data_IF_873782284640
#
_entry.id   IF_873782284640
#
_cell.length_a   1.000
_cell.length_b   1.000
_cell.length_c   1.000
_cell.angle_alpha   90.00
_cell.angle_beta   90.00
_cell.angle_gamma   90.00
#
_symmetry.space_group_name_H-M   'P 1'
#
loop_
_entity.id
_entity.type
_entity.pdbx_description
1 polymer ?
#
# COMPACT_ATOMS: atom_id res chain seq x y z
N UNK A 1 -15.44 12.59 -24.53
CA UNK A 1 -15.02 11.65 -24.39
C UNK A 1 -13.70 11.85 -23.13
N UNK A 2 -14.35 12.65 -21.96
CA UNK A 2 -13.56 13.75 -20.88
C UNK A 2 -12.75 12.19 -19.97
N UNK A 3 -11.58 11.96 -20.52
CA UNK A 3 -10.84 10.64 -19.58
C UNK A 3 -10.56 11.58 -18.12
N UNK A 4 -11.84 11.57 -17.44
CA UNK A 4 -11.97 12.76 -15.88
C UNK A 4 -10.67 12.19 -15.07
N UNK A 5 -10.73 13.44 -14.44
CA UNK A 5 -9.73 14.06 -13.13
C UNK A 5 -9.67 13.02 -12.33
N UNK A 6 -10.62 11.43 -12.31
CA UNK A 6 -9.81 10.30 -11.71
C UNK A 6 -8.70 9.93 -11.77
N UNK A 7 -7.86 10.23 -12.44
CA UNK A 7 -6.11 9.48 -12.80
C UNK A 7 -5.76 10.08 -12.09
N UNK A 8 -5.60 11.50 -11.65
CA UNK A 8 -5.36 12.49 -10.42
C UNK A 8 -5.36 12.12 -9.36
N UNK A 9 -6.40 11.32 -9.02
CA UNK A 9 -6.60 10.60 -7.73
C UNK A 9 -6.04 9.26 -7.17
N UNK A 10 -6.07 8.30 -8.36
CA UNK A 10 -5.22 7.15 -8.77
C UNK A 10 -3.79 6.92 -7.94
N UNK A 11 -3.11 8.33 -8.73
CA UNK A 11 -1.86 8.25 -8.37
C UNK A 11 -1.58 8.07 -7.13
N UNK A 12 -2.11 8.76 -6.19
CA UNK A 12 -1.86 8.68 -4.67
C UNK A 12 -2.12 7.44 -4.13
N UNK A 13 -3.61 6.46 -4.14
CA UNK A 13 -3.40 5.19 -3.97
C UNK A 13 -2.22 4.07 -4.84
N UNK A 14 -1.99 4.41 -5.77
CA UNK A 14 -0.66 3.52 -6.63
C UNK A 14 0.62 3.72 -6.08
N UNK A 15 0.59 5.11 -5.57
CA UNK A 15 1.83 5.57 -4.59
C UNK A 15 1.90 4.40 -3.44
N UNK A 16 0.89 4.51 -2.76
CA UNK A 16 0.54 3.81 -1.46
C UNK A 16 0.73 1.96 -1.47
N UNK A 17 0.09 1.64 -2.83
CA UNK A 17 0.48 0.45 -3.22
C UNK A 17 1.80 -0.12 -3.44
N UNK A 18 2.67 0.69 -4.24
CA UNK A 18 4.38 0.60 -4.67
C UNK A 18 4.91 1.18 -3.26
N UNK A 19 4.57 1.91 -2.33
CA UNK A 19 5.23 1.44 -1.09
C UNK A 19 4.98 0.11 -0.46
N UNK A 20 3.83 -0.32 -0.10
CA UNK A 20 3.89 -1.89 0.25
C UNK A 20 4.11 -2.78 -0.63
N UNK A 21 4.38 -2.19 -1.90
CA UNK A 21 4.99 -3.64 -2.48
C UNK A 21 6.53 -3.86 -2.33
N UNK A 22 7.44 -3.05 -1.72
CA UNK A 22 8.49 -3.66 -0.81
C UNK A 22 8.73 -4.35 -0.35
N UNK A 23 7.61 -4.57 0.47
CA UNK A 23 7.04 -5.61 1.20
C UNK A 23 6.85 -7.35 0.24
N UNK A 24 7.60 -7.83 0.29
CA UNK A 24 7.81 -8.89 -0.87
C UNK A 24 6.51 -10.01 -0.63
N UNK A 25 6.46 -9.87 0.73
CA UNK A 25 5.26 -11.22 1.33
C UNK A 25 3.96 -10.95 1.31
N UNK A 26 3.07 -8.91 0.95
CA UNK A 26 2.39 -8.45 0.58
C UNK A 26 2.04 -8.42 -1.37
N UNK A 27 3.09 -8.57 -2.09
CA UNK A 27 3.29 -8.76 -2.99
C UNK A 27 2.61 -10.00 -4.05
N UNK A 28 3.00 -10.96 -3.75
CA UNK A 28 3.01 -12.47 -3.75
C UNK A 28 2.06 -13.03 -2.31
N UNK A 29 0.54 -13.29 -2.79
CA UNK A 29 -0.59 -13.83 -1.30
C UNK A 29 0.06 -15.25 -1.76
N UNK A 30 1.25 -15.18 -0.77
CA UNK A 30 1.82 -16.39 -0.20
C UNK A 30 0.80 -16.87 1.31
N UNK A 31 -0.24 -16.26 1.74
CA UNK A 31 -0.84 -16.07 2.83
C UNK A 31 -2.01 -17.12 2.85
N UNK A 32 -2.15 -18.38 3.30
CA UNK A 32 -3.30 -18.66 3.52
C UNK A 32 -4.72 -17.89 3.83
N UNK A 33 -4.00 -17.21 5.00
CA UNK A 33 -5.28 -16.53 6.09
C UNK A 33 -5.01 -15.19 5.41
N UNK A 34 -6.46 -14.60 4.97
CA UNK A 34 -6.82 -12.92 5.03
C UNK A 34 -6.26 -12.06 6.40
N UNK A 35 -6.36 -12.78 7.64
CA UNK A 35 -5.87 -11.99 8.53
C UNK A 35 -4.56 -11.72 8.56
N UNK A 36 -4.07 -12.48 8.39
CA UNK A 36 -2.19 -12.11 8.50
C UNK A 36 -1.91 -10.83 7.26
N UNK A 37 -2.64 -11.10 6.05
CA UNK A 37 -2.23 -10.17 5.06
C UNK A 37 -2.90 -8.96 5.19
N UNK A 38 -3.58 -9.09 6.09
CA UNK A 38 -4.48 -7.56 7.17
C UNK A 38 -3.66 -7.08 7.95
N UNK A 39 -2.77 -8.00 8.44
CA UNK A 39 -1.78 -7.53 9.53
C UNK A 39 -0.96 -6.65 8.89
N UNK A 40 -0.02 -7.33 7.85
CA UNK A 40 0.78 -6.94 6.92
C UNK A 40 0.43 -5.82 6.29
N UNK A 41 -0.84 -5.62 6.02
CA UNK A 41 -0.86 -4.41 5.31
C UNK A 41 -1.36 -2.78 6.62
N UNK A 42 -1.32 -3.35 7.64
CA UNK A 42 -1.42 -2.24 8.63
C UNK A 42 -0.21 -2.03 9.04
N UNK A 43 0.79 -3.03 9.53
CA UNK A 43 2.28 -3.11 9.65
C UNK A 43 2.98 -2.47 8.51
N UNK A 44 2.62 -2.36 7.43
CA UNK A 44 3.61 -1.27 6.40
C UNK A 44 3.02 0.35 6.25
N UNK A 45 1.40 0.59 6.56
CA UNK A 45 0.86 1.13 6.95
C UNK A 45 1.91 2.23 8.48
N UNK A 46 1.92 1.40 9.44
CA UNK A 46 2.91 1.76 10.56
C UNK A 46 3.67 2.41 9.95
N UNK A 47 5.10 1.53 9.40
CA UNK A 47 6.46 1.95 8.77
C UNK A 47 6.09 3.17 8.19
N UNK A 48 4.90 3.59 7.30
CA UNK A 48 5.37 4.42 6.34
C UNK A 48 5.28 5.77 7.61
N UNK A 49 3.84 5.22 8.14
CA UNK A 49 3.76 6.76 9.01
C UNK A 49 4.71 7.41 9.72
N UNK A 50 5.71 6.04 10.81
CA UNK A 50 7.27 6.46 11.57
C UNK A 50 7.70 6.88 10.61
N UNK A 51 8.24 6.53 9.35
CA UNK A 51 9.31 6.83 8.03
C UNK A 51 8.98 8.66 7.54
N UNK A 52 7.57 9.39 8.17
CA UNK A 52 7.31 10.31 8.37
C UNK A 52 7.29 11.15 8.98
N UNK A 53 6.88 10.60 10.24
CA UNK A 53 7.03 11.40 11.32
C UNK A 53 8.78 11.58 12.20
N UNK A 54 9.65 10.78 11.72
CA UNK A 54 10.80 10.75 11.92
C UNK A 54 11.65 11.62 10.71
N UNK A 55 11.14 12.11 10.06
CA UNK A 55 11.79 13.05 9.22
C UNK A 55 11.24 14.70 9.18
#
# INVERSE_FOLDING_TARGET
MAVGDGYKQRWKIERCFAWMDNNRRLVVRYERYIQNYKAFCILSLILLCVNRLLK
#
